data_IF_164141069119
#
_entry.id   IF_164141069119
#
_cell.length_a   1.000
_cell.length_b   1.000
_cell.length_c   1.000
_cell.angle_alpha   90.00
_cell.angle_beta   90.00
_cell.angle_gamma   90.00
#
_symmetry.space_group_name_H-M   'P 1'
#
loop_
_entity.id
_entity.type
_entity.pdbx_description
1 polymer ?
#
# COMPACT_ATOMS: atom_id res chain seq x y z
N UNK A 1 -31.01 -52.99 -33.86
CA UNK A 1 -30.26 -51.24 -34.29
C UNK A 1 -30.27 -50.53 -33.13
N UNK A 2 -28.53 -51.13 -32.58
CA UNK A 2 -27.94 -50.13 -31.69
C UNK A 2 -27.55 -48.93 -31.66
N UNK A 3 -28.24 -47.60 -30.95
CA UNK A 3 -27.63 -46.01 -31.59
C UNK A 3 -26.48 -46.11 -30.50
N UNK A 4 -25.24 -45.47 -30.73
CA UNK A 4 -23.73 -45.24 -30.49
C UNK A 4 -24.50 -44.08 -30.40
N UNK A 5 -24.76 -43.39 -28.95
CA UNK A 5 -24.99 -42.12 -28.11
C UNK A 5 -23.11 -41.47 -28.19
N UNK A 6 -22.83 -40.29 -29.23
CA UNK A 6 -21.50 -39.54 -29.33
C UNK A 6 -21.66 -38.86 -28.00
N UNK A 7 -20.93 -39.10 -27.41
CA UNK A 7 -20.34 -38.01 -25.74
C UNK A 7 -19.06 -37.26 -26.82
N UNK A 8 -19.83 -35.23 -26.84
CA UNK A 8 -18.35 -34.80 -26.90
C UNK A 8 -17.98 -33.86 -25.85
N UNK A 9 -16.89 -34.01 -25.40
CA UNK A 9 -16.19 -33.96 -24.01
C UNK A 9 -15.33 -32.90 -24.34
N UNK A 10 -15.77 -31.25 -24.26
CA UNK A 10 -15.20 -30.00 -24.70
C UNK A 10 -14.52 -29.99 -23.00
N UNK A 11 -13.43 -30.27 -23.57
CA UNK A 11 -12.04 -30.03 -22.55
C UNK A 11 -11.71 -28.31 -22.76
N UNK A 12 -12.23 -27.09 -22.23
CA UNK A 12 -11.83 -26.36 -21.92
C UNK A 12 -10.75 -26.32 -21.40
N UNK A 13 -9.61 -26.15 -22.36
CA UNK A 13 -8.44 -25.42 -21.36
C UNK A 13 -8.36 -24.27 -21.05
N UNK A 14 -8.75 -24.12 -20.07
CA UNK A 14 -8.69 -22.61 -19.25
C UNK A 14 -7.36 -22.48 -18.98
N UNK A 15 -6.58 -21.21 -19.77
CA UNK A 15 -5.15 -21.08 -19.26
C UNK A 15 -5.21 -20.32 -17.77
N UNK A 16 -5.18 -21.40 -17.61
CA UNK A 16 -4.30 -20.40 -15.88
C UNK A 16 -3.26 -19.22 -16.12
N UNK A 17 -4.47 -18.41 -15.92
CA UNK A 17 -3.83 -16.55 -16.15
C UNK A 17 -3.55 -16.55 -14.66
N UNK A 18 -1.84 -17.31 -14.32
CA UNK A 18 -1.60 -17.00 -13.15
C UNK A 18 -1.14 -15.04 -13.38
N UNK A 19 -2.32 -14.26 -12.92
CA UNK A 19 -1.07 -12.62 -13.08
C UNK A 19 -0.68 -12.87 -11.40
N UNK A 20 0.17 -12.76 -12.25
CA UNK A 20 1.70 -12.06 -11.25
C UNK A 20 1.52 -10.88 -10.53
N UNK A 21 1.39 -11.15 -9.40
CA UNK A 21 1.13 -9.51 -8.54
C UNK A 21 2.58 -9.25 -7.86
N UNK A 22 2.34 -7.90 -8.69
CA UNK A 22 3.75 -7.31 -8.71
C UNK A 22 3.51 -5.91 -7.70
N UNK A 23 4.19 -5.56 -7.17
CA UNK A 23 4.33 -4.31 -6.55
C UNK A 23 4.11 -2.93 -7.05
N UNK A 24 3.61 -2.38 -7.68
CA UNK A 24 2.86 -1.21 -8.26
C UNK A 24 3.66 -0.18 -7.93
N UNK A 25 4.76 0.41 -8.79
CA UNK A 25 5.05 2.16 -8.02
C UNK A 25 4.28 3.23 -9.05
N UNK A 26 4.17 4.15 -7.92
CA UNK A 26 3.03 5.63 -8.11
C UNK A 26 4.19 6.33 -8.07
N UNK A 27 4.62 6.76 -8.99
CA UNK A 27 5.01 8.43 -8.82
C UNK A 27 4.57 9.62 -9.95
N UNK A 28 3.69 10.92 -9.62
CA UNK A 28 3.37 11.55 -9.44
C UNK A 28 3.71 12.93 -8.96
N UNK A 29 3.22 14.28 -9.30
CA UNK A 29 3.76 15.26 -8.91
C UNK A 29 3.44 15.53 -7.27
N UNK A 30 2.44 14.75 -6.75
CA UNK A 30 2.37 14.88 -5.39
C UNK A 30 2.47 14.15 -4.23
N UNK A 31 3.00 13.00 -5.29
CA UNK A 31 3.27 11.86 -4.30
C UNK A 31 3.97 10.47 -4.24
N UNK A 32 5.09 10.23 -4.28
CA UNK A 32 5.59 8.85 -4.51
C UNK A 32 4.79 7.71 -4.02
N UNK A 33 5.24 6.38 -4.49
CA UNK A 33 5.08 4.92 -3.09
C UNK A 33 5.26 4.04 -4.31
N UNK A 34 4.86 2.79 -3.22
CA UNK A 34 5.01 1.25 -3.99
C UNK A 34 3.34 0.84 -3.06
N UNK A 35 2.56 0.07 -4.04
CA UNK A 35 1.11 -0.48 -3.41
C UNK A 35 1.97 -2.20 -3.48
N UNK A 36 1.86 -2.68 -2.17
CA UNK A 36 1.94 -3.88 -2.11
C UNK A 36 0.56 -4.83 -2.43
N UNK A 37 1.31 -5.94 -3.23
CA UNK A 37 -0.14 -7.05 -3.50
C UNK A 37 0.04 -7.92 -2.20
N UNK A 38 -1.55 -8.47 -2.09
CA UNK A 38 -2.01 -9.26 -1.36
C UNK A 38 -1.22 -10.48 -0.65
N UNK A 39 -0.45 -10.65 -1.44
CA UNK A 39 0.93 -11.79 -1.64
C UNK A 39 2.24 -11.29 -0.70
N UNK A 40 2.60 -10.45 -0.91
CA UNK A 40 3.33 -9.38 -0.37
C UNK A 40 3.55 -9.60 1.37
N UNK A 41 4.72 -10.31 2.03
CA UNK A 41 4.91 -10.87 2.67
C UNK A 41 6.53 -10.49 3.23
N UNK A 42 6.48 -9.51 4.77
CA UNK A 42 7.30 -9.09 5.08
C UNK A 42 7.35 -9.24 7.05
N UNK A 43 8.77 -9.69 7.92
CA UNK A 43 8.81 -9.76 9.31
C UNK A 43 8.12 -8.76 9.65
N UNK A 44 7.93 -7.51 8.81
CA UNK A 44 7.67 -6.08 9.35
C UNK A 44 6.08 -6.41 10.21
N UNK A 45 5.47 -7.15 9.56
CA UNK A 45 4.32 -7.25 9.32
C UNK A 45 3.16 -8.62 10.10
N UNK A 46 4.66 -9.53 10.61
CA UNK A 46 3.97 -10.60 11.17
C UNK A 46 3.04 -10.82 12.22
N UNK A 47 2.82 -9.50 12.84
CA UNK A 47 1.78 -9.23 13.71
C UNK A 47 0.29 -9.06 13.04
N UNK A 48 -0.01 -9.23 11.31
CA UNK A 48 -1.12 -9.08 10.75
C UNK A 48 -1.38 -10.27 10.29
N UNK A 49 -2.35 -10.78 10.19
CA UNK A 49 -3.03 -11.54 9.44
C UNK A 49 -3.22 -11.94 7.83
N UNK A 50 -2.23 -12.50 7.49
CA UNK A 50 -2.09 -12.41 5.71
C UNK A 50 -3.88 -13.00 5.05
N UNK A 51 -4.12 -13.58 6.04
CA UNK A 51 -5.57 -13.50 5.54
C UNK A 51 -6.50 -12.81 5.22
N UNK A 52 -6.38 -11.37 6.31
CA UNK A 52 -7.18 -10.31 6.00
C UNK A 52 -6.43 -9.64 5.20
N UNK A 53 -5.48 -9.93 3.94
CA UNK A 53 -5.00 -9.01 2.92
C UNK A 53 -5.38 -9.01 1.56
N UNK A 54 -5.52 -7.63 1.18
CA UNK A 54 -6.28 -7.29 -0.48
C UNK A 54 -5.02 -6.61 -1.38
N UNK A 55 -4.90 -6.54 -2.43
CA UNK A 55 -4.51 -5.55 -2.96
C UNK A 55 -5.00 -4.43 -3.32
N UNK A 56 -4.41 -3.40 -2.72
CA UNK A 56 -5.51 -1.69 -3.18
C UNK A 56 -4.93 -1.79 -4.74
N UNK A 57 -5.75 -1.15 -5.20
CA UNK A 57 -5.66 0.03 -6.60
C UNK A 57 -5.01 0.77 -6.70
N UNK A 58 -4.65 0.94 -7.88
CA UNK A 58 -4.32 2.79 -7.57
C UNK A 58 -5.49 3.64 -7.41
N UNK A 59 -6.49 3.18 -8.25
CA UNK A 59 -8.01 4.16 -7.50
C UNK A 59 -8.25 4.34 -6.35
N UNK A 60 -8.04 3.07 -5.76
CA UNK A 60 -8.78 3.09 -4.23
C UNK A 60 -7.15 4.13 -3.59
N UNK A 61 -6.00 3.86 -3.92
CA UNK A 61 -4.71 4.26 -3.69
C UNK A 61 -5.00 6.53 -3.71
N UNK A 62 -5.46 6.63 -4.90
CA UNK A 62 -5.88 8.12 -5.20
C UNK A 62 -6.90 9.03 -4.14
N UNK A 63 -7.83 7.84 -4.16
CA UNK A 63 -9.04 8.44 -3.40
C UNK A 63 -8.44 7.95 -1.58
N UNK A 64 -7.78 7.52 -1.35
CA UNK A 64 -7.42 7.94 0.11
C UNK A 64 -6.55 8.66 0.13
N UNK A 65 -4.76 9.12 -0.71
CA UNK A 65 -4.31 10.86 -0.63
C UNK A 65 -4.90 11.85 -0.89
N UNK A 66 -6.08 11.79 -1.69
CA UNK A 66 -7.21 12.79 -1.85
C UNK A 66 -7.99 13.18 -0.38
N UNK A 67 -8.30 12.23 -0.26
CA UNK A 67 -8.70 12.45 1.61
C UNK A 67 -8.14 12.94 2.43
N UNK A 68 -6.70 12.54 2.27
CA UNK A 68 -5.23 12.48 3.11
C UNK A 68 -4.79 13.98 3.05
N UNK A 69 -4.86 14.44 2.01
CA UNK A 69 -4.65 16.03 1.55
C UNK A 69 -5.13 16.94 2.16
N UNK A 70 -6.46 16.27 1.90
CA UNK A 70 -7.59 17.58 2.52
C UNK A 70 -7.61 17.78 4.07
N UNK A 71 -7.76 16.04 4.74
CA UNK A 71 -7.84 15.99 6.36
C UNK A 71 -6.73 16.07 7.47
N UNK A 72 -5.55 15.77 6.47
CA UNK A 72 -4.23 15.65 7.39
C UNK A 72 -4.14 16.74 8.44
N UNK A 73 -4.11 17.96 8.29
CA UNK A 73 -3.80 19.28 8.89
C UNK A 73 -4.38 19.76 9.93
N UNK A 74 -6.07 18.82 9.80
CA UNK A 74 -6.68 18.83 10.97
C UNK A 74 -6.54 17.93 11.81
N UNK A 75 -6.78 16.62 10.91
CA UNK A 75 -6.30 15.80 12.03
C UNK A 75 -4.94 15.88 12.71
N UNK A 76 -3.93 16.28 12.32
CA UNK A 76 -2.68 16.39 12.95
C UNK A 76 -2.75 18.04 13.43
N UNK A 77 -3.69 18.13 14.55
CA UNK A 77 -3.30 19.32 15.60
C UNK A 77 -2.70 19.36 16.33
N UNK A 78 -2.41 17.67 17.30
CA UNK A 78 -1.97 17.85 18.28
C UNK A 78 -0.20 17.45 18.27
N UNK A 79 0.30 16.93 17.35
CA UNK A 79 1.29 17.27 17.16
C UNK A 79 2.31 16.15 17.88
N UNK A 80 1.90 15.06 18.57
CA UNK A 80 1.89 14.01 19.52
C UNK A 80 3.31 13.06 19.65
N UNK A 81 4.18 12.57 17.69
CA UNK A 81 5.32 12.51 17.75
C UNK A 81 6.07 13.26 16.47
N UNK A 82 5.34 14.84 16.73
CA UNK A 82 6.33 15.99 16.17
C UNK A 82 6.75 16.64 16.67
N UNK A 83 7.64 16.43 17.70
CA UNK A 83 8.06 17.52 18.84
C UNK A 83 9.29 17.30 18.36
N UNK A 84 10.17 18.13 18.79
CA UNK A 84 12.27 18.27 18.82
C UNK A 84 12.02 18.48 17.63
N UNK A 85 11.95 18.62 16.57
CA UNK A 85 12.38 18.86 15.67
C UNK A 85 12.33 17.72 14.65
N UNK A 86 11.38 17.33 14.87
CA UNK A 86 10.71 15.87 14.26
C UNK A 86 9.60 16.58 13.10
N UNK A 87 9.79 16.67 11.94
CA UNK A 87 9.56 17.17 10.73
C UNK A 87 7.15 16.85 10.67
N UNK A 88 6.95 18.08 10.80
CA UNK A 88 5.72 18.10 10.63
C UNK A 88 4.66 17.39 9.44
N UNK A 89 4.55 16.17 9.21
CA UNK A 89 4.35 15.16 7.93
C UNK A 89 3.08 16.77 7.43
N UNK A 90 2.40 17.16 7.95
CA UNK A 90 1.24 17.66 7.11
C UNK A 90 1.51 18.67 6.37
N UNK A 91 2.86 19.81 6.94
CA UNK A 91 4.02 20.61 5.75
C UNK A 91 4.95 19.96 4.95
N UNK A 92 4.92 18.69 5.56
CA UNK A 92 6.39 18.14 4.35
C UNK A 92 5.48 16.41 3.52
N UNK A 93 4.34 16.72 3.29
CA UNK A 93 3.36 15.29 2.81
C UNK A 93 4.67 15.04 2.25
N UNK A 94 4.80 16.05 1.09
CA UNK A 94 5.30 15.90 -0.87
C UNK A 94 6.86 14.90 -0.27
N UNK A 95 7.76 14.94 1.20
CA UNK A 95 8.64 14.54 1.36
C UNK A 95 8.87 13.22 1.38
N UNK A 96 7.67 12.67 1.56
CA UNK A 96 7.47 11.20 1.90
C UNK A 96 7.26 10.19 0.91
N UNK A 97 7.87 9.22 1.11
CA UNK A 97 7.50 7.64 -0.17
C UNK A 97 6.84 7.38 0.77
N UNK A 98 5.37 6.92 0.19
CA UNK A 98 4.54 5.69 0.48
C UNK A 98 4.35 4.40 0.26
N UNK A 99 3.92 3.63 1.26
CA UNK A 99 4.08 1.80 1.20
C UNK A 99 3.00 1.86 1.48
N UNK A 100 1.68 1.28 0.67
CA UNK A 100 0.41 1.07 0.81
C UNK A 100 0.19 -0.51 0.87
N UNK A 101 -0.28 -0.52 2.11
CA UNK A 101 -0.80 -2.22 2.42
C UNK A 101 -2.15 -2.13 2.24
N UNK A 102 -3.24 -3.09 1.93
CA UNK A 102 -4.65 -3.44 1.73
C UNK A 102 -5.35 -4.63 3.04
N UNK A 103 -5.86 -4.51 3.70
CA UNK A 103 -6.25 -4.99 4.50
C UNK A 103 -7.97 -4.88 4.94
N UNK A 104 -8.68 -5.98 5.27
CA UNK A 104 -10.06 -6.33 5.29
C UNK A 104 -10.58 -6.45 6.35
N UNK A 105 -10.98 -5.96 7.36
CA UNK A 105 -11.52 -6.40 8.50
C UNK A 105 -12.75 -7.65 8.52
N UNK A 106 -13.50 -8.52 9.55
CA UNK A 106 -14.30 -9.73 9.23
C UNK A 106 -15.60 -8.71 8.75
N UNK A 107 -15.96 -7.54 9.17
CA UNK A 107 -17.00 -6.77 8.17
C UNK A 107 -17.13 -6.68 6.60
N UNK A 108 -15.94 -7.28 6.02
CA UNK A 108 -15.52 -6.41 5.17
C UNK A 108 -14.99 -5.33 4.59
N UNK A 109 -14.71 -4.42 5.66
CA UNK A 109 -14.33 -2.90 5.27
C UNK A 109 -13.25 -2.82 5.33
N UNK A 110 -12.88 -2.43 4.33
CA UNK A 110 -11.07 -1.95 3.79
C UNK A 110 -10.31 -0.93 4.02
N UNK A 111 -9.47 -1.12 4.78
CA UNK A 111 -8.37 -0.14 5.18
C UNK A 111 -7.33 -0.29 4.58
N UNK A 112 -6.70 0.98 4.62
CA UNK A 112 -4.87 1.05 3.83
C UNK A 112 -4.13 1.33 5.32
N UNK A 113 -3.70 0.52 5.51
CA UNK A 113 -2.38 0.60 6.20
C UNK A 113 -0.81 1.66 5.06
N UNK A 114 -0.49 2.79 5.66
CA UNK A 114 0.24 3.95 5.22
C UNK A 114 1.59 4.10 5.82
N UNK A 115 2.84 3.33 5.17
CA UNK A 115 3.90 4.12 5.75
C UNK A 115 4.69 5.24 4.87
N UNK A 116 4.78 5.80 6.23
CA UNK A 116 5.15 7.14 5.73
C UNK A 116 6.92 7.15 5.70
N UNK A 117 7.90 7.20 4.79
CA UNK A 117 9.24 7.03 4.53
C UNK A 117 9.69 8.66 3.63
N UNK A 118 10.62 8.96 4.94
CA UNK A 118 11.55 10.19 4.69
C UNK A 118 12.21 10.15 3.58
N UNK A 119 11.94 10.79 2.33
CA UNK A 119 12.58 10.48 1.36
C UNK A 119 14.13 11.00 1.31
N UNK A 120 15.05 10.70 1.16
CA UNK A 120 16.79 11.29 1.82
C UNK A 120 16.95 12.39 0.22
N UNK A 121 16.37 11.94 -0.88
CA UNK A 121 16.75 12.95 -2.00
C UNK A 121 16.22 14.34 -1.64
N UNK A 122 15.51 14.62 -0.64
CA UNK A 122 14.79 15.85 -0.45
C UNK A 122 15.28 16.69 0.83
N UNK A 123 16.76 16.08 1.20
CA UNK A 123 17.43 16.45 2.68
C UNK A 123 17.72 18.16 1.82
N UNK A 124 18.10 19.12 2.91
CA UNK A 124 18.04 20.06 2.65
C UNK A 124 19.72 20.51 3.70
N UNK A 125 20.01 19.43 4.69
CA UNK A 125 20.92 19.52 5.61
C UNK A 125 21.10 17.97 6.34
N UNK A 126 22.23 17.74 6.42
CA UNK A 126 22.46 16.27 6.74
C UNK A 126 22.90 15.49 8.43
N UNK A 127 22.43 16.79 9.33
CA UNK A 127 23.02 16.35 10.92
C UNK A 127 21.74 16.23 12.14
N UNK A 128 20.88 15.32 11.34
CA UNK A 128 19.65 15.09 12.47
C UNK A 128 19.53 13.52 12.57
N UNK A 129 19.33 12.93 14.15
CA UNK A 129 19.65 12.02 14.47
C UNK A 129 18.75 11.18 14.52
N UNK A 130 17.31 11.52 13.73
CA UNK A 130 15.86 10.59 13.44
C UNK A 130 15.77 9.05 12.59
N UNK A 131 17.29 9.20 12.25
CA UNK A 131 16.67 8.49 10.48
C UNK A 131 17.64 6.77 10.55
N UNK A 132 17.49 5.64 11.82
CA UNK A 132 18.37 4.96 11.60
C UNK A 132 17.54 3.38 11.78
N UNK A 133 16.02 3.36 12.21
CA UNK A 133 15.64 2.45 12.87
C UNK A 133 14.70 1.80 12.31
N UNK A 134 14.14 2.04 10.65
CA UNK A 134 13.27 1.07 10.16
C UNK A 134 13.43 0.60 8.59
N UNK A 135 15.03 0.32 8.38
CA UNK A 135 15.76 -1.24 7.55
C UNK A 135 16.29 -1.61 8.22
N UNK A 136 16.17 -2.77 7.29
CA UNK A 136 16.71 -4.23 7.92
C UNK A 136 18.77 -4.00 8.19
#
# INVERSE_FOLDING_TARGET
>A
MKKIQTTIIILTLFPFFSIAQSIIVLENKNFQGAIFPKTYTNSAYNWLDKSDRFSPTTAEVEKFENALRSKLKKINTNLWDQQNSCPIIHRNLKKYIRQYLGFIDESGKKYLLVNFLWNKSFQENTNDPFYNELGD
#
